data_IF_003366984803
#
_entry.id   IF_003366984803
#
_cell.length_a   1.000
_cell.length_b   1.000
_cell.length_c   1.000
_cell.angle_alpha   90.00
_cell.angle_beta   90.00
_cell.angle_gamma   90.00
#
_symmetry.space_group_name_H-M   'P 1'
#
loop_
_entity.id
_entity.type
_entity.pdbx_description
1 polymer ?
#
# COMPACT_ATOMS: atom_id res chain seq x y z
N UNK A 1 23.53 8.49 -12.76
CA UNK A 1 22.42 8.87 -12.52
C UNK A 1 21.89 8.94 -11.17
N UNK A 2 21.39 9.76 -10.52
CA UNK A 2 20.72 10.07 -9.19
C UNK A 2 19.53 9.79 -8.77
N UNK A 3 19.47 8.46 -8.03
CA UNK A 3 18.32 7.55 -7.83
C UNK A 3 17.10 8.54 -6.90
N UNK A 4 16.12 8.50 -7.80
CA UNK A 4 15.18 9.57 -7.10
C UNK A 4 15.36 9.46 -5.48
N UNK A 5 15.62 9.67 -4.71
CA UNK A 5 15.87 9.64 -3.36
C UNK A 5 14.30 9.69 -2.64
N UNK A 6 13.44 10.48 -2.97
CA UNK A 6 11.77 10.81 -3.27
C UNK A 6 11.00 9.28 -3.20
N UNK A 7 11.48 8.42 -3.92
CA UNK A 7 10.54 7.20 -4.28
C UNK A 7 11.38 6.01 -3.68
N UNK A 8 12.42 6.11 -3.19
CA UNK A 8 13.25 5.44 -2.25
C UNK A 8 12.52 5.46 -0.79
N UNK A 9 12.68 6.61 -0.69
CA UNK A 9 11.96 6.94 0.85
C UNK A 9 10.86 6.42 0.28
N UNK A 10 9.64 7.05 0.16
CA UNK A 10 8.28 5.96 -0.10
C UNK A 10 8.05 4.61 -0.32
N UNK A 11 9.05 4.00 -0.96
CA UNK A 11 8.85 2.70 -0.63
C UNK A 11 9.60 1.81 0.53
N UNK A 12 10.64 2.25 1.17
CA UNK A 12 11.09 1.70 2.26
C UNK A 12 9.61 2.47 3.22
N UNK A 13 9.09 3.44 3.58
CA UNK A 13 8.02 3.89 4.15
C UNK A 13 6.89 3.08 4.18
N UNK A 14 6.53 2.74 2.87
CA UNK A 14 5.16 1.73 2.09
C UNK A 14 6.00 0.05 3.08
N UNK A 15 6.86 -0.15 2.96
CA UNK A 15 7.20 -1.47 3.26
C UNK A 15 7.16 -1.71 4.77
N UNK A 16 7.29 -0.46 5.61
CA UNK A 16 7.17 -0.61 7.21
C UNK A 16 5.47 -0.25 7.93
N UNK A 17 4.84 -0.25 6.82
CA UNK A 17 3.23 -0.37 7.15
C UNK A 17 2.84 -1.56 7.38
N UNK A 18 2.06 -2.32 8.62
CA UNK A 18 2.22 -3.33 9.06
C UNK A 18 0.41 -3.85 8.81
N UNK A 19 -0.44 -2.39 8.49
CA UNK A 19 -2.06 -2.57 8.22
C UNK A 19 -1.94 -3.03 6.73
N UNK A 20 -1.06 -3.07 5.85
CA UNK A 20 -1.18 -3.54 4.75
C UNK A 20 -0.46 -4.97 4.37
N UNK A 21 -1.33 -5.67 3.44
CA UNK A 21 -0.85 -7.06 3.10
C UNK A 21 0.62 -6.83 1.92
N UNK A 22 1.28 -8.29 1.69
CA UNK A 22 2.85 -8.13 1.08
C UNK A 22 2.27 -7.54 -0.44
N UNK A 23 0.76 -8.13 -0.82
CA UNK A 23 -0.04 -7.76 -2.63
C UNK A 23 0.14 -6.02 -2.17
N UNK A 24 -0.51 -6.14 -1.14
CA UNK A 24 -0.85 -4.42 -1.06
C UNK A 24 0.80 -3.24 -1.76
N UNK A 25 1.27 -3.76 -0.74
CA UNK A 25 2.67 -3.23 -0.05
C UNK A 25 3.35 -2.73 -1.98
N UNK A 26 3.48 -4.32 -2.62
CA UNK A 26 4.15 -4.48 -4.20
C UNK A 26 3.43 -3.06 -4.89
N UNK A 27 1.93 -3.32 -4.43
CA UNK A 27 0.52 -2.44 -5.90
C UNK A 27 1.42 -1.16 -5.28
N UNK A 28 1.28 -0.60 -4.13
CA UNK A 28 1.44 0.89 -4.30
C UNK A 28 3.27 1.23 -4.68
N UNK A 29 4.17 0.66 -4.40
CA UNK A 29 5.31 0.25 -4.94
C UNK A 29 5.67 0.52 -6.35
N UNK A 30 4.49 -0.30 -7.36
CA UNK A 30 4.58 -0.32 -8.62
C UNK A 30 4.18 0.78 -8.90
N UNK A 31 3.07 1.49 -8.60
CA UNK A 31 2.77 2.77 -8.78
C UNK A 31 3.71 3.80 -8.84
N UNK A 32 4.65 3.59 -7.61
CA UNK A 32 5.53 4.75 -6.91
C UNK A 32 6.06 4.85 -8.32
N UNK A 33 6.73 3.86 -9.06
CA UNK A 33 7.91 3.54 -10.02
C UNK A 33 6.97 3.76 -11.10
N UNK A 34 6.19 4.13 -11.45
CA UNK A 34 5.16 3.84 -12.99
C UNK A 34 4.62 2.80 -13.62
N UNK A 35 4.75 1.75 -13.09
CA UNK A 35 4.21 0.52 -13.53
C UNK A 35 2.94 0.43 -13.75
N UNK A 36 2.51 0.36 -15.18
CA UNK A 36 1.22 -0.16 -15.51
C UNK A 36 0.29 -1.35 -14.41
N UNK A 37 -1.08 -0.54 -14.82
CA UNK A 37 -1.78 -1.68 -14.31
C UNK A 37 -1.78 -3.31 -14.28
N UNK A 38 -1.66 -2.77 -16.20
CA UNK A 38 -1.78 -4.21 -16.61
C UNK A 38 0.05 -4.70 -16.38
N UNK A 39 0.92 -4.68 -16.52
CA UNK A 39 1.63 -5.04 -16.01
C UNK A 39 1.65 -5.37 -14.79
N UNK A 40 1.32 -4.78 -13.72
CA UNK A 40 1.41 -5.29 -12.01
C UNK A 40 0.30 -6.52 -11.85
N UNK A 41 -1.42 -6.33 -13.13
CA UNK A 41 -1.77 -7.52 -13.18
C UNK A 41 -1.45 -8.82 -13.53
N UNK A 42 -0.77 -8.97 -14.73
CA UNK A 42 -0.32 -10.13 -15.66
C UNK A 42 0.77 -10.65 -14.38
N UNK A 43 1.16 -9.77 -13.40
CA UNK A 43 2.61 -10.83 -12.51
C UNK A 43 1.69 -11.53 -11.40
N UNK A 44 0.10 -11.09 -11.19
CA UNK A 44 -0.78 -12.18 -10.31
C UNK A 44 -1.82 -12.66 -11.22
N UNK A 45 -1.61 -12.45 -12.21
CA UNK A 45 -3.07 -12.85 -13.11
C UNK A 45 -4.50 -12.62 -13.05
N UNK A 46 -4.35 -11.58 -12.58
CA UNK A 46 -5.43 -10.88 -11.88
C UNK A 46 -5.81 -9.19 -13.35
N UNK A 47 -7.08 -8.74 -13.55
CA UNK A 47 -7.22 -7.41 -14.27
C UNK A 47 -7.26 -6.37 -13.55
N UNK A 48 -6.58 -5.19 -15.05
CA UNK A 48 -6.64 -3.82 -14.12
C UNK A 48 -7.21 -3.33 -13.18
N UNK A 49 -8.77 -3.84 -13.49
CA UNK A 49 -9.70 -3.15 -12.58
C UNK A 49 -9.17 -3.64 -10.91
N UNK A 50 -9.00 -5.09 -10.99
CA UNK A 50 -8.67 -5.58 -9.50
C UNK A 50 -7.52 -5.14 -8.95
N UNK A 51 -6.29 -4.64 -9.66
CA UNK A 51 -5.21 -3.71 -8.88
C UNK A 51 -5.62 -2.29 -8.55
N UNK A 52 -6.48 -1.80 -8.99
CA UNK A 52 -7.21 -0.62 -9.15
C UNK A 52 -7.97 -0.50 -8.05
N UNK A 53 -8.82 -1.53 -7.21
CA UNK A 53 -9.46 -2.15 -6.31
C UNK A 53 -8.27 -2.47 -5.19
N UNK A 54 -7.29 -3.00 -5.11
CA UNK A 54 -6.19 -2.97 -4.25
C UNK A 54 -5.53 -1.86 -4.01
N UNK A 55 -5.21 -0.86 -4.90
CA UNK A 55 -5.12 0.58 -4.33
C UNK A 55 -5.95 1.12 -3.68
N UNK A 56 -6.94 1.43 -3.91
CA UNK A 56 -8.01 1.67 -3.39
C UNK A 56 -8.00 1.29 -1.77
N UNK A 57 -7.92 0.35 -1.61
CA UNK A 57 -8.23 -0.53 -0.19
C UNK A 57 -6.93 -0.20 0.39
N UNK A 58 -5.84 0.00 -0.10
CA UNK A 58 -4.93 0.04 0.51
C UNK A 58 -4.68 1.45 1.00
N UNK A 59 -4.88 2.99 0.05
CA UNK A 59 -5.05 4.09 0.40
C UNK A 59 -5.65 4.37 1.34
N UNK A 60 -6.99 3.16 1.43
CA UNK A 60 -7.90 3.75 2.75
C UNK A 60 -7.51 3.28 4.02
N UNK A 61 -6.92 1.91 4.13
CA UNK A 61 -5.98 1.86 4.90
C UNK A 61 -5.41 2.59 5.86
N UNK A 62 -4.51 3.46 4.94
CA UNK A 62 -3.45 4.12 5.40
C UNK A 62 -3.77 5.35 5.74
N UNK A 63 -5.13 5.99 4.98
CA UNK A 63 -6.01 7.12 5.33
C UNK A 63 -6.37 7.07 6.79
N UNK A 64 -7.06 5.88 6.99
CA UNK A 64 -7.96 5.49 8.03
C UNK A 64 -7.03 5.65 9.23
N UNK A 65 -5.70 5.45 9.48
CA UNK A 65 -4.53 5.61 10.88
C UNK A 65 -4.82 4.84 11.90
N UNK A 66 -5.72 3.09 10.88
CA UNK A 66 -6.06 2.72 12.26
C UNK A 66 -4.94 1.89 12.94
N UNK A 67 -3.69 2.45 13.05
CA UNK A 67 -2.92 1.74 13.96
C UNK A 67 -2.72 2.76 15.36
N UNK A 68 -3.11 3.85 15.47
CA UNK A 68 -3.52 4.79 16.43
C UNK A 68 -4.75 3.93 17.19
N UNK A 69 -5.83 4.06 16.46
CA UNK A 69 -6.91 3.43 16.96
C UNK A 69 -7.43 2.29 17.65
N UNK A 70 -6.96 1.66 16.97
CA UNK A 70 -6.52 0.12 17.47
C UNK A 70 -6.15 -0.14 19.26
N UNK A 71 -4.93 0.54 18.82
CA UNK A 71 -4.27 0.66 20.43
C UNK A 71 -5.54 1.29 21.49
N UNK A 72 -6.02 2.30 21.29
CA UNK A 72 -7.31 2.57 22.26
C UNK A 72 -8.41 2.40 22.53
N UNK A 73 -9.12 1.39 21.25
CA UNK A 73 -10.37 1.03 21.22
C UNK A 73 -10.50 -0.17 22.32
N UNK A 74 -9.34 -1.19 22.86
CA UNK A 74 -9.47 -1.99 24.05
C UNK A 74 -9.37 -1.35 25.55
N UNK A 75 -9.47 -0.31 25.64
CA UNK A 75 -9.28 0.24 26.93
C UNK A 75 -10.47 0.60 27.74
N UNK A 76 -11.45 0.77 26.82
CA UNK A 76 -13.06 0.82 27.39
C UNK A 76 -13.66 -0.65 27.78
N UNK A 77 -13.08 -0.63 29.42
CA UNK A 77 -13.81 -1.48 29.85
C UNK A 77 -14.19 -0.48 31.08
N UNK A 78 -15.70 0.15 31.24
CA UNK A 78 -16.37 0.61 31.84
C UNK A 78 -17.88 0.22 31.72
#
# INVERSE_FOLDING_TARGET
MRANRTIRYFAAHIKKLPQLTSKEKEVLINRLKMVTLETTGLKYSVTEGRIRQIEKSALTKIRAKIYQQKLFKSSKVI
#
